data_IF_890585583794
#
_entry.id   IF_890585583794
#
_cell.length_a   1.000
_cell.length_b   1.000
_cell.length_c   1.000
_cell.angle_alpha   90.00
_cell.angle_beta   90.00
_cell.angle_gamma   90.00
#
_symmetry.space_group_name_H-M   'P 1'
#
loop_
_entity.id
_entity.type
_entity.pdbx_description
1 polymer ?
#
# COMPACT_ATOMS: atom_id res chain seq x y z
N UNK A 1 3.06 -16.74 10.67
CA UNK A 1 3.49 -16.03 9.78
C UNK A 1 3.04 -14.70 9.55
N UNK A 2 3.86 -13.54 9.60
CA UNK A 2 3.31 -12.55 9.34
C UNK A 2 2.79 -11.53 8.14
N UNK A 3 1.44 -11.10 7.79
CA UNK A 3 0.64 -11.05 6.87
C UNK A 3 1.07 -9.98 5.91
N UNK A 4 0.99 -9.91 4.52
CA UNK A 4 1.71 -9.29 3.35
C UNK A 4 0.86 -7.50 4.03
N UNK A 5 1.69 -6.47 4.27
CA UNK A 5 1.26 -5.37 3.76
C UNK A 5 1.38 -4.82 2.56
N UNK A 6 0.98 -3.60 2.19
CA UNK A 6 1.08 -3.28 0.74
C UNK A 6 2.65 -2.52 1.03
N UNK A 7 3.14 -2.09 2.09
CA UNK A 7 4.37 -1.34 2.53
C UNK A 7 5.50 -2.63 2.00
N UNK A 8 5.63 -3.97 2.58
CA UNK A 8 6.39 -5.17 2.58
C UNK A 8 6.69 -4.83 0.86
N UNK A 9 5.01 -5.11 0.17
CA UNK A 9 5.22 -5.59 -1.27
C UNK A 9 6.10 -4.44 -1.93
N UNK A 10 5.68 -2.89 -1.56
CA UNK A 10 6.57 -2.26 -1.99
C UNK A 10 8.18 -1.73 -1.90
N UNK A 11 8.30 -2.48 -0.72
CA UNK A 11 10.04 -2.92 -0.38
C UNK A 11 10.67 -4.02 -1.10
N UNK A 12 9.70 -5.39 -1.71
CA UNK A 12 9.73 -6.38 -2.32
C UNK A 12 9.97 -5.86 -3.57
N UNK A 13 9.44 -4.97 -4.35
CA UNK A 13 9.47 -4.97 -5.63
C UNK A 13 10.40 -3.64 -5.95
N UNK A 14 10.97 -2.81 -5.21
CA UNK A 14 11.88 -2.38 -4.63
C UNK A 14 13.65 -2.93 -4.79
N UNK A 15 13.31 -3.78 -3.67
CA UNK A 15 14.36 -5.08 -3.71
C UNK A 15 14.49 -5.80 -5.00
N UNK A 16 14.05 -6.28 -5.75
CA UNK A 16 13.25 -6.65 -6.99
C UNK A 16 14.11 -5.57 -8.12
N UNK A 17 13.69 -4.73 -8.16
CA UNK A 17 14.33 -3.57 -9.27
C UNK A 17 15.86 -3.10 -8.98
N UNK A 18 16.01 -3.25 -7.97
CA UNK A 18 17.63 -2.74 -7.45
C UNK A 18 18.39 -4.19 -7.89
N UNK A 19 17.95 -5.48 -7.49
CA UNK A 19 18.68 -6.49 -7.95
C UNK A 19 18.53 -6.43 -9.32
N UNK A 20 17.98 -5.98 -10.10
CA UNK A 20 17.85 -6.18 -11.48
C UNK A 20 18.71 -5.09 -12.31
N UNK A 21 18.92 -3.92 -11.33
CA UNK A 21 20.24 -3.29 -11.63
C UNK A 21 21.60 -3.30 -11.55
N UNK A 22 21.84 -4.60 -10.91
CA UNK A 22 22.77 -5.19 -10.47
C UNK A 22 22.95 -6.85 -11.59
N UNK A 23 22.11 -7.23 -12.04
CA UNK A 23 22.21 -8.20 -13.18
C UNK A 23 22.73 -7.44 -14.09
N UNK A 24 23.58 -8.33 -15.03
CA UNK A 24 24.23 -7.76 -16.35
C UNK A 24 22.94 -8.00 -17.10
N UNK A 25 22.91 -6.22 -18.09
CA UNK A 25 21.94 -6.85 -19.16
C UNK A 25 22.62 -7.75 -20.26
N UNK A 26 21.35 -8.59 -19.76
CA UNK A 26 21.50 -9.49 -21.13
C UNK A 26 21.25 -9.66 -22.65
N UNK A 27 20.71 -8.29 -23.16
CA UNK A 27 20.06 -7.62 -24.04
C UNK A 27 21.45 -7.04 -25.03
N UNK A 28 22.40 -6.87 -24.21
CA UNK A 28 23.50 -5.96 -24.89
C UNK A 28 24.85 -6.86 -25.27
N UNK A 29 24.10 -8.44 -25.52
CA UNK A 29 25.10 -9.22 -26.03
C UNK A 29 24.30 -10.19 -26.79
N UNK A 30 25.09 -9.10 -28.00
CA UNK A 30 25.19 -9.61 -29.59
C UNK A 30 25.75 -10.59 -29.76
N UNK A 31 24.98 -11.84 -30.28
CA UNK A 31 24.84 -13.08 -30.87
C UNK A 31 26.05 -14.01 -30.79
N UNK A 32 26.83 -13.89 -29.88
CA UNK A 32 28.20 -14.56 -29.76
C UNK A 32 29.08 -14.72 -28.70
N UNK A 33 28.75 -14.02 -27.78
CA UNK A 33 29.76 -14.25 -26.35
C UNK A 33 28.58 -14.75 -24.81
N UNK A 34 28.80 -14.93 -24.18
CA UNK A 34 28.48 -15.23 -22.60
C UNK A 34 28.86 -13.71 -22.32
N UNK A 35 28.15 -12.89 -21.68
CA UNK A 35 29.08 -11.66 -20.74
C UNK A 35 29.72 -11.84 -19.78
N UNK A 36 30.51 -13.02 -19.79
CA UNK A 36 31.23 -13.36 -18.76
C UNK A 36 32.48 -13.91 -19.80
N UNK A 37 33.67 -13.32 -19.03
CA UNK A 37 34.86 -13.91 -19.61
C UNK A 37 34.97 -15.40 -18.84
N UNK A 38 35.37 -16.81 -19.68
CA UNK A 38 34.98 -18.09 -19.13
C UNK A 38 36.40 -18.50 -17.88
N UNK A 39 37.23 -17.64 -18.57
CA UNK A 39 38.52 -17.16 -17.62
C UNK A 39 39.03 -15.56 -17.07
N UNK A 40 39.35 -15.24 -16.25
CA UNK A 40 39.82 -14.00 -15.65
C UNK A 40 41.13 -13.86 -15.00
N UNK A 41 42.22 -14.54 -15.98
CA UNK A 41 43.73 -15.09 -15.03
C UNK A 41 44.46 -14.16 -14.02
N UNK A 42 44.47 -12.59 -14.62
CA UNK A 42 44.43 -11.53 -13.25
C UNK A 42 43.90 -10.20 -13.61
N UNK A 43 43.37 -10.07 -12.43
CA UNK A 43 42.65 -8.78 -12.26
C UNK A 43 44.07 -7.50 -12.24
N UNK A 44 43.61 -6.80 -13.18
CA UNK A 44 44.52 -5.15 -12.82
C UNK A 44 44.09 -4.76 -11.55
N UNK A 45 44.95 -4.30 -10.42
CA UNK A 45 44.22 -3.85 -9.21
C UNK A 45 43.44 -2.64 -9.66
N UNK A 46 43.17 -1.81 -11.11
CA UNK A 46 42.34 -0.68 -10.76
C UNK A 46 40.97 -1.18 -11.16
N UNK A 47 40.34 -2.52 -11.60
CA UNK A 47 38.93 -2.73 -12.01
C UNK A 47 37.88 -2.34 -10.97
N UNK A 48 37.22 -1.90 -11.32
CA UNK A 48 35.76 -1.49 -10.62
C UNK A 48 34.89 -3.11 -10.52
N UNK A 49 35.19 -3.65 -9.62
CA UNK A 49 34.12 -5.04 -9.50
C UNK A 49 32.82 -4.54 -9.80
N UNK A 50 31.57 -5.08 -10.17
CA UNK A 50 30.96 -4.77 -9.64
C UNK A 50 30.01 -5.52 -9.27
N UNK A 51 29.27 -4.84 -7.98
CA UNK A 51 28.77 -5.83 -6.54
C UNK A 51 28.01 -6.91 -7.65
N UNK A 52 28.03 -8.12 -7.43
CA UNK A 52 26.47 -9.31 -7.66
C UNK A 52 25.80 -8.88 -6.59
N UNK A 53 24.69 -9.04 -7.18
CA UNK A 53 23.31 -9.24 -6.33
C UNK A 53 23.62 -11.16 -5.81
N UNK A 54 23.28 -11.07 -4.19
CA UNK A 54 23.44 -12.21 -3.32
C UNK A 54 22.10 -13.30 -4.21
N UNK A 55 22.28 -14.53 -4.23
CA UNK A 55 21.50 -15.83 -4.67
C UNK A 55 20.27 -15.76 -4.06
N UNK A 56 19.78 -15.26 -2.74
CA UNK A 56 18.19 -14.74 -1.93
C UNK A 56 17.80 -13.67 -2.62
N UNK A 57 19.02 -13.26 -3.25
CA UNK A 57 18.10 -11.67 -3.49
C UNK A 57 17.68 -11.84 -4.97
N UNK A 58 18.50 -12.62 -6.01
CA UNK A 58 17.85 -12.89 -7.33
C UNK A 58 16.39 -14.28 -7.08
N UNK A 59 16.84 -15.05 -6.17
CA UNK A 59 15.27 -16.00 -5.64
C UNK A 59 14.26 -14.98 -5.50
N UNK A 60 14.19 -13.92 -4.44
CA UNK A 60 13.45 -12.88 -4.46
C UNK A 60 12.72 -12.03 -5.18
N UNK A 61 13.52 -11.65 -6.36
CA UNK A 61 13.31 -11.06 -7.35
C UNK A 61 12.30 -11.46 -8.30
N UNK A 62 12.92 -12.91 -8.20
CA UNK A 62 11.87 -13.89 -9.24
C UNK A 62 10.69 -14.14 -9.01
N UNK A 63 10.77 -14.25 -7.64
CA UNK A 63 9.08 -14.22 -7.19
C UNK A 63 8.55 -13.06 -7.16
N UNK A 64 8.77 -12.23 -6.92
CA UNK A 64 7.87 -10.54 -6.90
C UNK A 64 7.97 -10.42 -8.65
N UNK A 65 8.48 -10.64 -8.95
CA UNK A 65 8.05 -10.56 -10.62
C UNK A 65 6.92 -11.46 -10.99
N UNK A 66 7.22 -12.91 -10.56
CA UNK A 66 5.91 -13.44 -10.58
C UNK A 66 4.48 -12.98 -10.15
N UNK A 67 4.18 -12.16 -8.71
CA UNK A 67 3.28 -11.34 -8.14
C UNK A 67 3.07 -10.20 -8.88
N UNK A 68 4.08 -9.78 -9.80
CA UNK A 68 3.85 -8.47 -10.72
C UNK A 68 3.02 -9.04 -12.16
N UNK A 69 3.63 -10.20 -12.53
CA UNK A 69 3.17 -10.72 -13.88
C UNK A 69 1.65 -11.25 -13.98
N UNK A 70 1.28 -11.51 -12.26
CA UNK A 70 -0.05 -11.75 -12.18
C UNK A 70 -0.96 -10.91 -12.38
N UNK A 71 -0.49 -9.83 -12.20
CA UNK A 71 -1.66 -8.63 -12.17
C UNK A 71 -2.34 -8.66 -13.44
N UNK A 72 -4.16 -9.01 -13.66
CA UNK A 72 -4.86 -8.55 -14.53
C UNK A 72 -4.49 -7.62 -15.69
N UNK A 73 -4.39 -6.06 -14.98
CA UNK A 73 -4.61 -5.11 -15.66
C UNK A 73 -2.26 -4.94 -16.02
N UNK A 74 -2.68 -5.03 -17.90
CA UNK A 74 -1.15 -4.25 -18.15
C UNK A 74 -0.47 -3.01 -17.67
N UNK A 75 -1.74 -2.34 -17.77
CA UNK A 75 -1.47 -0.60 -17.35
C UNK A 75 -0.71 -0.95 -15.94
N UNK A 76 -1.14 -1.38 -15.40
CA UNK A 76 -0.74 -1.02 -14.06
C UNK A 76 0.66 -2.46 -13.64
N UNK A 77 0.88 -3.28 -14.76
CA UNK A 77 2.10 -4.00 -14.52
C UNK A 77 3.43 -3.08 -14.90
N UNK A 78 2.92 -2.49 -16.25
CA UNK A 78 3.99 -1.43 -16.65
C UNK A 78 3.98 -0.23 -15.99
N UNK A 79 3.03 0.41 -15.43
CA UNK A 79 3.58 1.37 -14.37
C UNK A 79 3.97 1.11 -12.91
N UNK A 80 3.97 -0.01 -12.71
CA UNK A 80 5.01 -0.39 -11.28
C UNK A 80 6.00 -1.14 -11.41
N UNK A 81 6.08 -1.64 -12.82
CA UNK A 81 7.39 -1.54 -13.89
C UNK A 81 8.54 -0.19 -13.58
N UNK A 82 7.85 0.73 -14.32
CA UNK A 82 8.41 1.80 -14.73
C UNK A 82 8.50 2.95 -14.00
N UNK A 83 7.73 2.98 -12.66
CA UNK A 83 7.85 3.75 -11.68
C UNK A 83 9.33 3.04 -10.54
N UNK A 84 9.25 1.68 -10.44
CA UNK A 84 10.17 0.75 -9.64
C UNK A 84 11.80 1.19 -10.40
N UNK A 85 11.77 1.12 -11.60
CA UNK A 85 12.98 1.26 -12.37
C UNK A 85 13.44 2.52 -12.02
N UNK A 86 12.67 3.77 -11.72
CA UNK A 86 13.09 5.09 -12.02
C UNK A 86 13.04 5.69 -10.19
N UNK A 87 12.89 4.50 -9.71
CA UNK A 87 13.10 4.93 -7.78
C UNK A 87 14.17 4.22 -7.39
N UNK A 88 14.40 3.41 -8.50
CA UNK A 88 16.13 2.64 -7.82
C UNK A 88 17.28 3.13 -8.26
N UNK A 89 17.12 4.17 -9.42
CA UNK A 89 18.50 5.18 -10.36
C UNK A 89 18.33 6.67 -9.22
N UNK A 90 19.77 6.98 -9.50
CA UNK A 90 20.31 8.05 -8.94
C UNK A 90 19.98 9.46 -9.48
N UNK A 91 19.34 10.27 -8.90
CA UNK A 91 19.33 11.24 -9.81
C UNK A 91 17.92 11.59 -10.95
N UNK A 92 16.63 10.66 -10.50
CA UNK A 92 15.64 10.65 -11.22
C UNK A 92 14.77 11.19 -10.37
N UNK A 93 14.01 12.42 -10.73
CA UNK A 93 12.74 12.97 -9.53
C UNK A 93 11.58 12.24 -9.46
N UNK A 94 10.50 11.83 -9.14
CA UNK A 94 9.50 11.29 -8.67
C UNK A 94 8.50 12.15 -9.63
N UNK A 95 8.37 13.37 -9.51
CA UNK A 95 7.44 14.52 -10.00
C UNK A 95 7.94 14.04 -11.68
N UNK A 96 9.01 14.25 -12.40
CA UNK A 96 9.36 14.42 -13.66
C UNK A 96 8.46 12.94 -14.68
N UNK A 97 8.65 11.87 -13.64
CA UNK A 97 8.28 10.36 -14.19
C UNK A 97 6.75 10.66 -14.08
N UNK A 98 6.31 11.08 -12.93
CA UNK A 98 4.73 11.84 -12.86
C UNK A 98 4.17 12.53 -13.72
N UNK A 99 4.44 13.54 -14.39
CA UNK A 99 4.20 14.50 -15.54
C UNK A 99 4.40 13.61 -17.07
N UNK A 100 5.86 12.68 -17.19
CA UNK A 100 5.60 11.96 -18.39
C UNK A 100 4.41 10.99 -18.71
N UNK A 101 4.05 10.60 -17.70
CA UNK A 101 2.84 9.26 -17.55
C UNK A 101 1.69 10.05 -17.48
N UNK A 102 1.50 11.71 -17.61
CA UNK A 102 -0.18 12.66 -17.50
C UNK A 102 -0.27 12.42 -15.84
N UNK A 103 0.16 12.18 -14.64
CA UNK A 103 -0.14 11.76 -13.80
C UNK A 103 0.27 12.29 -12.47
N UNK A 104 -0.98 13.37 -11.75
CA UNK A 104 -0.27 14.04 -10.28
C UNK A 104 0.63 13.50 -9.68
N UNK A 105 1.73 13.40 -9.01
CA UNK A 105 2.42 12.59 -8.15
C UNK A 105 1.58 11.81 -6.43
N UNK A 106 0.42 12.66 -6.41
CA UNK A 106 0.03 11.93 -5.58
C UNK A 106 -0.92 10.80 -6.04
N UNK A 107 -1.35 11.56 -7.05
CA UNK A 107 -2.47 10.27 -7.62
C UNK A 107 -1.25 8.99 -7.88
N UNK A 108 -0.23 9.12 -8.69
CA UNK A 108 0.64 8.41 -8.84
C UNK A 108 1.19 7.36 -7.61
N UNK A 109 1.06 7.78 -6.20
CA UNK A 109 1.51 7.30 -4.89
C UNK A 109 0.15 6.39 -4.52
N UNK A 110 -0.93 7.33 -4.49
CA UNK A 110 -1.79 6.34 -4.54
C UNK A 110 -2.36 5.05 -5.36
N UNK A 111 -2.07 5.13 -6.62
CA UNK A 111 -2.29 4.26 -7.25
C UNK A 111 -0.82 3.12 -7.47
N UNK A 112 0.08 3.26 -7.22
CA UNK A 112 1.25 2.49 -6.77
C UNK A 112 0.81 2.05 -5.42
N UNK A 113 0.56 2.07 -4.34
CA UNK A 113 0.09 2.23 -3.21
C UNK A 113 -1.33 0.85 -3.34
N UNK A 114 -2.26 1.42 -3.77
CA UNK A 114 -3.73 0.42 -4.58
C UNK A 114 -3.11 -1.00 -5.07
N UNK A 115 -1.87 -0.75 -5.90
CA UNK A 115 -1.43 -2.01 -6.39
C UNK A 115 -0.92 -2.94 -5.78
N UNK A 116 -0.40 -1.97 -5.12
CA UNK A 116 0.83 -2.75 -3.65
C UNK A 116 0.25 -3.79 -2.74
N UNK A 117 -1.31 -2.89 -2.11
CA UNK A 117 -2.19 -3.13 -1.59
C UNK A 117 -3.23 -4.89 -2.51
N UNK A 118 -3.28 -4.77 -3.87
CA UNK A 118 -4.03 -5.87 -4.41
C UNK A 118 -3.34 -7.03 -4.40
N UNK A 119 -1.82 -6.72 -4.56
CA UNK A 119 -0.51 -8.00 -4.38
C UNK A 119 -0.41 -8.59 -3.03
N UNK A 120 -0.49 -7.80 -2.18
CA UNK A 120 -0.51 -7.95 -0.81
C UNK A 120 -1.90 -9.33 -0.19
N UNK A 121 -3.14 -8.52 -0.45
CA UNK A 121 -4.29 -8.95 -0.54
C UNK A 121 -4.51 -10.56 -1.04
N UNK A 122 -3.62 -10.69 -2.35
CA UNK A 122 -3.43 -12.07 -3.33
C UNK A 122 -2.79 -12.90 -2.39
N UNK A 123 -1.64 -12.54 -2.20
CA UNK A 123 -0.53 -13.53 -1.10
C UNK A 123 -1.04 -13.72 -0.21
N UNK A 124 -1.95 -12.93 0.69
CA UNK A 124 -2.59 -13.45 1.88
C UNK A 124 -3.41 -14.56 1.16
N UNK A 125 -4.22 -14.74 0.28
CA UNK A 125 -5.61 -15.63 0.07
C UNK A 125 -5.14 -16.80 -0.18
N UNK A 126 -3.44 -16.73 -0.68
CA UNK A 126 -2.91 -17.65 -1.45
C UNK A 126 -2.05 -18.80 -0.31
N UNK A 127 -2.46 -18.01 1.14
CA UNK A 127 -1.58 -18.79 2.50
C UNK A 127 -2.68 -19.19 2.92
N UNK A 128 -4.00 -18.76 3.00
CA UNK A 128 -4.80 -19.41 3.58
C UNK A 128 -5.20 -20.60 3.12
N UNK A 129 -4.30 -21.91 3.50
CA UNK A 129 -4.93 -23.30 3.13
C UNK A 129 -6.07 -23.72 3.64
N UNK A 130 -7.27 -23.09 3.24
CA UNK A 130 -8.46 -23.24 2.93
C UNK A 130 -8.92 -24.37 1.92
N UNK A 131 -8.08 -24.01 1.12
CA UNK A 131 -8.69 -24.67 -0.33
C UNK A 131 -7.73 -25.81 -0.55
N UNK A 132 -6.61 -26.47 0.33
CA UNK A 132 -6.15 -27.46 -0.22
C UNK A 132 -6.25 -28.54 0.68
N UNK A 133 -7.13 -28.29 1.56
CA UNK A 133 -7.60 -29.46 2.36
C UNK A 133 -8.66 -30.26 1.22
N UNK A 134 -8.50 -31.46 1.06
CA UNK A 134 -9.55 -31.71 0.00
C UNK A 134 -10.50 -32.00 0.85
N UNK A 135 -11.54 -30.91 0.14
CA UNK A 135 -13.29 -30.80 0.23
C UNK A 135 -13.83 -32.24 0.73
N UNK A 136 -13.56 -32.71 1.20
CA UNK A 136 -14.50 -34.05 1.71
C UNK A 136 -15.66 -33.89 0.87
N UNK A 137 -15.88 -35.06 0.08
CA UNK A 137 -16.90 -35.19 -1.23
C UNK A 137 -18.41 -35.56 -0.05
N UNK A 138 -17.92 -35.89 1.25
CA UNK A 138 -19.17 -36.24 2.11
C UNK A 138 -19.95 -35.07 2.48
N UNK A 139 -19.60 -33.71 2.57
CA UNK A 139 -20.97 -32.86 2.73
C UNK A 139 -21.77 -32.25 1.51
N UNK A 140 -22.71 -33.07 0.95
CA UNK A 140 -23.41 -33.41 0.34
C UNK A 140 -24.31 -32.59 1.17
N UNK A 141 -24.81 -31.49 1.14
CA UNK A 141 -25.53 -30.74 2.24
C UNK A 141 -26.92 -30.84 1.33
N UNK A 142 -27.60 -31.81 0.90
CA UNK A 142 -28.84 -31.85 0.57
C UNK A 142 -29.57 -30.38 0.75
N UNK A 143 -29.65 -29.37 -0.19
CA UNK A 143 -30.92 -28.17 0.29
C UNK A 143 -32.10 -28.91 1.11
N UNK A 144 -31.90 -28.76 2.42
CA UNK A 144 -33.40 -29.00 3.25
C UNK A 144 -34.56 -28.04 2.49
N UNK A 145 -35.27 -28.71 1.98
CA UNK A 145 -36.03 -27.66 1.32
C UNK A 145 -36.87 -26.53 2.64
N UNK A 146 -36.02 -25.35 3.13
CA UNK A 146 -36.90 -24.96 4.29
C UNK A 146 -37.99 -23.99 3.20
N UNK A 147 -38.93 -24.75 4.31
CA UNK A 147 -40.17 -24.23 3.75
C UNK A 147 -40.25 -22.52 3.93
N UNK A 148 -39.94 -21.80 2.55
CA UNK A 148 -40.24 -19.99 3.40
C UNK A 148 -41.88 -19.93 3.40
N UNK A 149 -42.24 -20.04 4.48
CA UNK A 149 -43.49 -19.61 5.67
C UNK A 149 -43.24 -18.40 5.52
N UNK A 150 -43.21 -17.20 4.98
CA UNK A 150 -42.85 -15.82 5.18
C UNK A 150 -43.82 -15.52 5.82
N UNK A 151 -44.05 -15.68 7.09
CA UNK A 151 -45.29 -14.94 7.61
C UNK A 151 -44.73 -13.49 7.98
N UNK A 152 -45.21 -12.84 7.13
CA UNK A 152 -45.67 -11.39 6.53
C UNK A 152 -45.86 -11.07 8.11
N UNK A 153 -45.19 -10.99 9.75
CA UNK A 153 -45.95 -9.86 10.36
C UNK A 153 -45.52 -8.35 10.44
N UNK A 154 -46.53 -7.96 10.38
CA UNK A 154 -46.40 -6.38 10.16
C UNK A 154 -46.48 -5.70 11.51
N UNK A 155 -45.23 -5.65 11.91
CA UNK A 155 -45.10 -5.07 13.82
C UNK A 155 -44.51 -4.07 12.99
N UNK A 156 -45.59 -2.91 13.20
CA UNK A 156 -46.00 -2.30 14.51
C UNK A 156 -45.12 -1.23 15.82
N UNK A 157 -44.93 -0.04 15.69
CA UNK A 157 -44.06 0.96 16.20
C UNK A 157 -44.53 0.43 17.02
N UNK A 158 -42.90 0.24 18.16
CA UNK A 158 -43.40 0.05 19.76
C UNK A 158 -42.44 1.32 20.67
N UNK A 159 -42.55 2.61 21.08
CA UNK A 159 -42.00 3.45 21.21
C UNK A 159 -40.99 3.30 22.81
N UNK A 160 -40.05 4.05 23.03
CA UNK A 160 -39.30 4.58 24.09
C UNK A 160 -39.75 3.30 25.39
N UNK A 161 -38.75 2.44 25.75
CA UNK A 161 -38.15 3.16 27.53
C UNK A 161 -37.29 2.05 27.99
N UNK A 162 -36.35 2.76 28.66
CA UNK A 162 -35.00 1.76 29.36
C UNK A 162 -35.51 0.37 29.83
N UNK A 163 -33.88 0.09 29.61
CA UNK A 163 -34.08 -0.75 31.05
C UNK A 163 -32.86 -1.16 30.76
N UNK A 164 -31.54 -1.51 32.11
CA UNK A 164 -30.32 -0.69 32.65
C UNK A 164 -28.88 -1.77 32.43
N UNK A 165 -27.81 -0.60 32.71
CA UNK A 165 -26.46 -1.23 32.19
C UNK A 165 -26.78 -2.20 33.87
N UNK A 166 -26.01 -3.38 33.10
CA UNK A 166 -25.18 -4.51 34.56
C UNK A 166 -24.06 -4.05 34.05
N UNK A 167 -23.11 -2.98 35.08
CA UNK A 167 -22.02 -2.81 35.03
C UNK A 167 -21.21 -4.10 36.30
N UNK A 168 -20.09 -4.93 35.98
CA UNK A 168 -19.32 -5.52 36.58
C UNK A 168 -18.63 -4.35 37.41
N UNK A 169 -18.09 -4.66 38.85
CA UNK A 169 -17.69 -4.03 39.60
C UNK A 169 -16.37 -4.09 39.36
N UNK A 170 -15.41 -3.60 38.83
CA UNK A 170 -13.80 -4.11 39.20
C UNK A 170 -12.83 -3.10 38.04
N UNK A 171 -13.13 -2.82 37.19
CA UNK A 171 -11.84 -1.43 36.58
C UNK A 171 -11.63 -0.41 36.25
N UNK A 172 -11.05 0.77 36.88
CA UNK A 172 -10.99 2.47 36.86
C UNK A 172 -10.47 2.52 35.54
N UNK A 173 -11.43 3.01 34.86
CA UNK A 173 -11.04 3.69 33.46
C UNK A 173 -10.57 5.02 33.31
N UNK A 174 -9.18 4.73 32.84
CA UNK A 174 -8.22 5.97 33.01
C UNK A 174 -9.53 7.47 32.34
N UNK A 175 -9.04 8.46 32.59
CA UNK A 175 -9.29 9.95 32.11
C UNK A 175 -9.64 9.60 30.86
N UNK A 176 -10.87 9.26 30.17
CA UNK A 176 -11.53 9.54 28.41
C UNK A 176 -11.37 11.27 28.71
N UNK A 177 -10.44 11.34 27.93
CA UNK A 177 -10.74 12.90 27.04
C UNK A 177 -11.92 13.01 26.62
N UNK A 178 -13.16 13.66 26.71
CA UNK A 178 -14.43 14.57 26.47
C UNK A 178 -14.32 14.30 25.08
N UNK A 179 -14.72 13.16 24.48
CA UNK A 179 -15.30 12.77 23.25
C UNK A 179 -15.99 13.78 23.26
N UNK A 180 -16.48 14.45 21.94
CA UNK A 180 -17.58 15.82 21.68
C UNK A 180 -18.95 14.83 22.21
N UNK A 181 -19.65 14.42 22.83
CA UNK A 181 -20.55 14.54 22.55
C UNK A 181 -21.78 14.99 21.89
N UNK A 182 -22.45 14.84 20.94
CA UNK A 182 -22.91 15.71 19.50
C UNK A 182 -24.46 14.79 20.43
N UNK A 183 -25.19 15.89 20.75
CA UNK A 183 -26.82 15.36 21.40
C UNK A 183 -27.17 15.09 20.44
N UNK A 184 -28.39 13.44 20.65
CA UNK A 184 -28.98 13.10 19.40
C UNK A 184 -29.85 14.45 18.85
N UNK A 185 -29.94 14.61 18.11
CA UNK A 185 -30.62 15.98 17.34
C UNK A 185 -29.60 17.08 17.06
N UNK A 186 -29.15 17.39 17.05
CA UNK A 186 -28.07 18.59 17.12
C UNK A 186 -27.42 18.27 15.09
N UNK A 187 -27.92 19.36 14.77
CA UNK A 187 -27.64 19.26 13.60
C UNK A 187 -26.06 19.72 13.51
N UNK A 188 -25.27 19.26 12.40
CA UNK A 188 -24.35 19.91 12.61
C UNK A 188 -24.01 21.48 12.08
N UNK A 189 -23.46 21.77 12.68
CA UNK A 189 -23.52 23.64 12.57
C UNK A 189 -22.14 23.91 11.54
N UNK A 190 -22.82 24.84 10.90
CA UNK A 190 -21.60 24.97 9.90
C UNK A 190 -20.95 26.34 10.06
N UNK A 191 -19.55 26.35 10.16
CA UNK A 191 -19.19 27.68 10.33
C UNK A 191 -19.65 28.82 9.53
N UNK A 192 -19.45 29.99 10.23
CA UNK A 192 -20.58 31.19 9.22
C UNK A 192 -19.55 31.70 8.59
N UNK A 193 -20.04 32.60 7.29
CA UNK A 193 -19.46 33.10 6.08
C UNK A 193 -17.73 33.80 7.09
N UNK A 194 -18.11 34.60 8.17
CA UNK A 194 -17.13 35.37 8.69
C UNK A 194 -15.69 34.53 9.80
N UNK A 195 -16.48 33.51 10.38
CA UNK A 195 -15.41 32.22 10.99
C UNK A 195 -15.11 31.63 10.06
N UNK A 196 -15.19 31.36 8.67
CA UNK A 196 -14.47 30.82 7.45
C UNK A 196 -13.21 32.27 7.29
N UNK A 197 -13.35 32.83 7.10
CA UNK A 197 -12.39 34.16 6.70
C UNK A 197 -11.69 34.80 8.54
N UNK A 198 -11.97 34.35 9.32
CA UNK A 198 -11.20 34.67 10.06
C UNK A 198 -10.15 33.69 10.34
N UNK A 199 -10.21 32.40 10.23
CA UNK A 199 -9.90 31.06 9.97
C UNK A 199 -8.43 30.98 8.93
N UNK A 200 -9.21 31.61 7.16
CA UNK A 200 -8.53 31.70 6.18
C UNK A 200 -7.01 32.96 6.60
N UNK A 201 -7.56 33.84 7.14
CA UNK A 201 -6.35 35.21 7.65
C UNK A 201 -5.26 34.74 8.43
N UNK A 202 -6.08 33.66 9.65
CA UNK A 202 -5.31 32.89 10.75
C UNK A 202 -3.82 31.96 9.94
N UNK A 203 -4.51 30.80 9.05
CA UNK A 203 -4.01 30.03 8.43
C UNK A 203 -2.42 31.01 7.75
N UNK A 204 -2.97 32.09 6.61
CA UNK A 204 -2.20 33.04 5.91
C UNK A 204 -1.05 33.56 6.79
N UNK A 205 -1.26 33.88 8.14
CA UNK A 205 -0.37 34.34 8.86
C UNK A 205 0.37 33.26 9.62
N UNK A 206 -0.10 32.72 9.81
CA UNK A 206 1.63 31.30 10.27
C UNK A 206 1.92 30.26 9.15
N UNK A 207 1.49 30.82 7.36
CA UNK A 207 2.05 30.23 6.63
C UNK A 207 3.40 31.18 6.34
N UNK A 208 3.37 32.35 6.50
CA UNK A 208 3.91 34.05 6.24
C UNK A 208 4.78 33.82 6.98
N UNK A 209 4.91 33.52 8.61
CA UNK A 209 5.67 33.10 9.96
C UNK A 209 6.62 32.05 9.23
N UNK A 210 5.90 30.69 8.90
CA UNK A 210 7.00 29.63 8.67
C UNK A 210 7.63 29.78 7.46
N UNK A 211 7.53 30.88 6.35
CA UNK A 211 8.23 31.49 5.06
C UNK A 211 9.71 31.93 5.98
N UNK A 212 8.98 32.94 6.82
CA UNK A 212 10.32 33.83 7.24
C UNK A 212 11.21 33.09 7.85
N UNK A 213 10.88 31.85 9.15
CA UNK A 213 11.69 30.91 9.42
C UNK A 213 12.37 30.20 8.64
N UNK A 214 11.84 29.85 7.54
CA UNK A 214 12.86 29.14 6.46
C UNK A 214 13.50 29.74 5.89
N UNK A 215 13.25 31.09 5.93
CA UNK A 215 14.33 31.56 5.10
C UNK A 215 15.78 32.15 5.46
N UNK A 216 15.16 32.61 6.73
CA UNK A 216 16.25 32.85 7.79
C UNK A 216 16.88 31.50 8.14
N UNK A 217 16.75 30.11 8.04
CA UNK A 217 17.16 29.09 8.31
C UNK A 217 18.18 28.94 7.24
N UNK A 218 17.73 29.40 6.13
CA UNK A 218 18.31 29.08 4.91
C UNK A 218 20.08 29.87 4.95
N UNK A 219 20.25 31.15 5.58
CA UNK A 219 21.05 32.22 5.35
C UNK A 219 22.35 31.70 6.89
N UNK A 220 22.33 31.16 7.51
CA UNK A 220 22.51 30.60 8.50
C UNK A 220 23.27 29.03 7.76
#
# INVERSE_FOLDING_TARGET
>A
MTAWTAKAVEYRVLDAAETLMLTPDTRVGGAGGGGWPEYIPHYPRAMKIRIRPSPGALTRMLATWAWINALQSEKDRRLLYAWAWTKTRKGRFLNDFASREGVNSRTLRWTITRICQDIADRNNQQKIAWLDQHIDDVAEIEPEPASQTVSSETSATIEKDGTPTYLAPGSSPAPSTPSSFIEPGARPRYPTREEIAALVRRLEKANKLRRRKAKAASVA
#
